data_IF_233208339873
#
_entry.id   IF_233208339873
#
_cell.length_a   1.000
_cell.length_b   1.000
_cell.length_c   1.000
_cell.angle_alpha   90.00
_cell.angle_beta   90.00
_cell.angle_gamma   90.00
#
_symmetry.space_group_name_H-M   'P 1'
#
loop_
_entity.id
_entity.type
_entity.pdbx_description
1 polymer ?
#
# COMPACT_ATOMS: atom_id res chain seq x y z
N UNK A 1 20.05 0.27 -30.17
CA UNK A 1 19.73 0.49 -28.72
C UNK A 1 19.89 -0.23 -27.73
N UNK A 2 20.42 0.10 -26.56
CA UNK A 2 20.76 -1.25 -25.41
C UNK A 2 19.43 -1.14 -25.18
N UNK A 3 18.82 -2.64 -25.35
CA UNK A 3 17.82 -3.23 -24.23
C UNK A 3 18.50 -3.27 -22.43
N UNK A 4 18.62 -2.15 -21.76
CA UNK A 4 18.54 -2.62 -20.11
C UNK A 4 17.73 -3.72 -20.04
N UNK A 5 18.44 -4.65 -19.97
CA UNK A 5 17.48 -6.05 -19.20
C UNK A 5 17.40 -6.07 -17.56
N UNK A 6 16.23 -5.65 -16.80
CA UNK A 6 16.38 -5.38 -15.64
C UNK A 6 16.07 -7.20 -15.17
N UNK A 7 16.36 -7.49 -14.25
CA UNK A 7 16.27 -8.99 -13.42
C UNK A 7 15.15 -8.68 -12.62
N UNK A 8 13.88 -9.10 -12.98
CA UNK A 8 13.03 -9.02 -12.40
C UNK A 8 12.82 -9.89 -11.24
N UNK A 9 13.07 -8.78 -9.92
CA UNK A 9 12.92 -9.03 -8.43
C UNK A 9 12.02 -8.40 -7.61
N UNK A 10 11.29 -9.06 -6.57
CA UNK A 10 10.73 -8.63 -5.88
C UNK A 10 11.33 -7.11 -5.00
N UNK A 11 10.83 -6.07 -4.67
CA UNK A 11 11.40 -5.28 -4.20
C UNK A 11 11.33 -5.78 -2.83
N UNK A 12 12.21 -5.25 -1.87
CA UNK A 12 12.51 -5.90 -0.71
C UNK A 12 11.96 -4.70 0.27
N UNK A 13 11.93 -4.46 1.57
CA UNK A 13 11.80 -4.10 3.01
C UNK A 13 12.71 -2.76 3.14
N UNK A 14 14.37 -3.40 2.86
CA UNK A 14 15.46 -2.19 2.43
C UNK A 14 15.33 -1.13 1.41
N UNK A 15 14.62 -1.71 -0.01
CA UNK A 15 14.69 -0.73 -0.87
C UNK A 15 13.51 0.28 -0.89
N UNK A 16 12.28 -0.18 -0.26
CA UNK A 16 11.36 0.31 0.41
C UNK A 16 11.83 1.70 1.26
N UNK A 17 12.26 1.24 2.39
CA UNK A 17 13.34 2.15 3.30
C UNK A 17 13.88 3.21 2.67
N UNK A 18 14.64 2.99 2.20
CA UNK A 18 15.59 3.74 1.59
C UNK A 18 14.92 4.86 0.26
N UNK A 19 14.21 4.28 -0.15
CA UNK A 19 12.94 5.51 -0.99
C UNK A 19 12.50 6.15 -0.47
N UNK A 20 11.65 5.96 0.76
CA UNK A 20 10.82 6.73 1.73
C UNK A 20 11.64 7.72 2.24
N UNK A 21 13.40 7.60 2.81
CA UNK A 21 14.11 9.02 3.55
C UNK A 21 14.08 9.48 2.11
N UNK A 22 14.65 8.99 0.54
CA UNK A 22 14.07 10.37 -0.30
C UNK A 22 13.36 10.74 -0.55
N UNK A 23 11.94 10.20 -0.17
CA UNK A 23 10.83 11.48 -0.51
C UNK A 23 10.53 12.07 0.53
N UNK A 24 11.04 11.66 1.99
CA UNK A 24 10.48 12.43 3.26
C UNK A 24 11.68 13.97 3.13
N UNK A 25 13.02 13.40 2.69
CA UNK A 25 14.34 14.58 1.77
C UNK A 25 13.49 15.52 0.97
N UNK A 26 12.85 15.25 -0.30
CA UNK A 26 12.09 16.16 -0.88
C UNK A 26 10.72 16.64 -0.74
N UNK A 27 9.74 16.07 0.17
CA UNK A 27 9.02 16.63 1.09
C UNK A 27 9.65 18.04 1.88
N UNK A 28 10.59 17.68 2.23
CA UNK A 28 11.39 18.67 3.56
C UNK A 28 11.55 20.06 2.59
N UNK A 29 12.22 19.95 1.12
CA UNK A 29 12.64 20.73 0.21
C UNK A 29 11.06 21.39 -0.32
N UNK A 30 10.58 21.03 -0.82
CA UNK A 30 8.89 21.16 -1.46
C UNK A 30 8.21 22.04 -0.44
N UNK A 31 7.94 21.86 0.94
CA UNK A 31 7.09 22.47 1.82
C UNK A 31 7.72 23.02 2.56
N UNK A 32 8.93 23.19 2.83
CA UNK A 32 9.71 24.36 3.53
C UNK A 32 9.40 25.89 2.98
N UNK A 33 8.57 26.62 3.07
CA UNK A 33 8.46 27.93 2.36
C UNK A 33 9.54 28.44 2.70
N UNK A 34 10.50 28.46 3.09
CA UNK A 34 12.29 29.18 3.32
C UNK A 34 13.03 28.42 3.79
N UNK A 35 13.87 27.37 3.02
CA UNK A 35 14.84 26.32 3.78
C UNK A 35 16.40 27.33 3.08
N UNK A 36 17.31 27.03 4.22
CA UNK A 36 18.28 28.00 3.71
C UNK A 36 19.30 26.99 2.75
N UNK A 37 19.85 27.72 1.85
CA UNK A 37 21.28 27.17 1.01
C UNK A 37 21.29 26.24 1.35
N UNK A 38 22.42 26.22 2.71
CA UNK A 38 23.08 24.97 3.58
C UNK A 38 22.10 23.88 3.99
N UNK A 39 20.84 23.97 4.20
CA UNK A 39 20.03 23.06 4.16
C UNK A 39 19.79 22.09 2.93
N UNK A 40 18.77 22.58 2.15
CA UNK A 40 19.03 22.68 0.67
C UNK A 40 20.22 21.71 0.22
N UNK A 41 21.54 22.09 0.39
CA UNK A 41 22.47 21.45 -0.06
C UNK A 41 22.73 20.25 0.78
N UNK A 42 22.50 20.51 1.71
CA UNK A 42 22.53 18.77 2.59
C UNK A 42 21.42 17.74 2.58
N UNK A 43 20.20 18.52 1.92
CA UNK A 43 18.91 17.18 1.74
C UNK A 43 19.49 16.86 0.32
N UNK A 44 19.66 17.58 -0.35
CA UNK A 44 20.18 17.17 -1.70
C UNK A 44 21.33 16.24 -2.21
N UNK A 45 22.55 16.26 -1.42
CA UNK A 45 23.44 15.46 -0.97
C UNK A 45 22.99 13.93 0.10
N UNK A 46 22.13 14.26 0.94
CA UNK A 46 21.53 13.29 1.13
C UNK A 46 20.03 12.19 0.37
N UNK A 47 19.89 13.21 -0.35
CA UNK A 47 19.00 12.52 -1.31
C UNK A 47 19.82 11.80 -2.96
N UNK A 48 21.09 11.97 -2.79
CA UNK A 48 21.95 11.78 -4.19
C UNK A 48 22.54 10.48 -3.58
N UNK A 49 22.77 10.37 -2.50
CA UNK A 49 23.73 9.42 -1.74
C UNK A 49 23.11 8.55 -1.36
N UNK A 50 21.53 8.65 -0.79
CA UNK A 50 20.63 7.58 -1.12
C UNK A 50 19.71 6.79 -2.29
N UNK A 51 19.65 7.58 -2.77
CA UNK A 51 19.68 7.30 -4.72
C UNK A 51 20.49 6.35 -5.36
N UNK A 52 21.50 6.53 -4.75
CA UNK A 52 23.03 5.46 -5.32
C UNK A 52 23.29 4.73 -4.56
N UNK A 53 23.08 4.57 -3.21
CA UNK A 53 22.96 3.31 -2.22
C UNK A 53 21.29 2.42 -2.79
N UNK A 54 20.59 2.81 -3.10
CA UNK A 54 19.39 2.26 -3.89
C UNK A 54 19.70 1.49 -5.07
N UNK A 55 20.33 2.24 -5.72
CA UNK A 55 21.16 1.49 -7.07
C UNK A 55 20.25 1.77 -7.92
N UNK A 56 19.99 1.09 -9.31
CA UNK A 56 19.20 1.25 -10.59
C UNK A 56 18.23 0.05 -10.33
N UNK A 57 18.79 -0.74 -9.50
CA UNK A 57 18.22 -2.29 -9.53
C UNK A 57 17.42 -2.32 -8.64
N UNK A 58 17.35 -1.20 -6.81
CA UNK A 58 16.17 -1.28 -6.33
C UNK A 58 14.82 -0.24 -6.49
N UNK A 59 15.91 1.23 -7.12
CA UNK A 59 14.73 1.67 -7.70
C UNK A 59 13.96 1.11 -8.64
N UNK A 60 14.35 0.30 -9.97
CA UNK A 60 13.34 -0.26 -10.91
C UNK A 60 12.55 -1.18 -10.03
N UNK A 61 12.56 -2.25 -9.04
CA UNK A 61 12.29 -2.91 -8.40
C UNK A 61 11.16 -2.14 -7.57
N UNK A 62 11.46 -1.56 -7.38
CA UNK A 62 10.14 -0.56 -6.52
C UNK A 62 9.29 0.16 -7.50
N UNK A 63 9.35 0.48 -8.48
CA UNK A 63 8.55 1.00 -9.77
C UNK A 63 7.80 -0.10 -10.32
N UNK A 64 8.49 -1.39 -10.44
CA UNK A 64 7.90 -2.29 -11.22
C UNK A 64 6.68 -2.61 -9.62
N UNK A 65 7.41 -2.66 -8.86
CA UNK A 65 6.55 -3.38 -7.49
C UNK A 65 4.75 -2.78 -7.60
N UNK A 66 4.93 -1.18 -7.64
CA UNK A 66 4.08 -0.04 -7.39
C UNK A 66 3.07 0.17 -8.92
N UNK A 67 3.23 -0.55 -10.20
CA UNK A 67 3.12 -0.67 -11.80
C UNK A 67 2.01 -1.94 -11.54
N UNK A 68 3.09 -3.15 -10.46
CA UNK A 68 2.01 -4.65 -10.82
C UNK A 68 1.03 -3.94 -9.40
N UNK A 69 1.42 -3.67 -8.68
CA UNK A 69 0.39 -3.52 -7.37
C UNK A 69 -0.87 -2.25 -8.24
N UNK A 70 -0.99 -1.68 -8.72
CA UNK A 70 -1.71 -0.93 -9.48
C UNK A 70 -2.58 -1.35 -10.87
N UNK A 71 -1.60 -2.08 -11.40
CA UNK A 71 -2.63 -2.87 -12.29
C UNK A 71 -3.37 -4.26 -11.72
N UNK A 72 -2.96 -5.06 -10.96
CA UNK A 72 -3.43 -5.66 -9.95
C UNK A 72 -5.00 -5.07 -9.01
N UNK A 73 -4.72 -4.08 -8.93
CA UNK A 73 -5.60 -3.39 -7.95
C UNK A 73 -6.77 -2.23 -8.21
N UNK A 74 -5.83 -1.38 -9.49
CA UNK A 74 -6.81 -0.80 -9.79
C UNK A 74 -7.55 -0.40 -11.45
N UNK A 75 -8.31 -0.13 -11.82
CA UNK A 75 -9.09 0.06 -12.43
C UNK A 75 -7.96 1.14 -13.71
N UNK A 76 -7.53 0.94 -14.64
CA UNK A 76 -6.77 1.42 -15.87
C UNK A 76 -7.39 2.36 -16.78
N UNK A 77 -9.02 2.59 -16.24
CA UNK A 77 -10.14 2.89 -17.38
C UNK A 77 -9.94 4.28 -17.17
N UNK A 78 -9.82 4.52 -15.60
CA UNK A 78 -9.99 6.04 -14.67
C UNK A 78 -9.07 7.03 -15.03
N UNK A 79 -9.32 7.84 -14.95
CA UNK A 79 -8.61 9.00 -15.02
C UNK A 79 -7.56 9.59 -13.91
N UNK A 80 -8.26 8.69 -12.69
CA UNK A 80 -7.94 8.49 -11.80
C UNK A 80 -7.65 6.63 -11.09
N UNK A 81 -6.54 6.54 -9.90
CA UNK A 81 -6.29 5.02 -9.25
C UNK A 81 -7.43 4.65 -8.49
N UNK A 82 -8.27 4.62 -8.78
CA UNK A 82 -9.53 3.91 -8.26
C UNK A 82 -9.35 1.72 -7.97
N UNK A 83 -9.63 1.56 -6.89
CA UNK A 83 -9.88 0.21 -6.82
C UNK A 83 -10.67 -0.45 -7.59
N UNK A 84 -10.63 -1.90 -8.30
CA UNK A 84 -10.94 -2.57 -9.09
C UNK A 84 -12.34 -2.59 -8.34
N UNK A 85 -13.61 -3.14 -8.91
CA UNK A 85 -15.10 -3.08 -8.21
C UNK A 85 -15.02 -4.29 -7.24
N UNK A 86 -14.17 -5.44 -7.79
CA UNK A 86 -14.43 -6.82 -6.40
C UNK A 86 -13.34 -6.08 -5.38
N UNK A 87 -12.43 -5.42 -5.02
CA UNK A 87 -11.85 -4.79 -3.55
C UNK A 87 -12.39 -3.92 -3.52
N UNK A 88 -13.18 -2.82 -4.11
CA UNK A 88 -14.44 -1.73 -3.16
C UNK A 88 -15.26 -2.73 -2.97
N UNK A 89 -16.38 -3.92 -3.63
CA UNK A 89 -16.83 -4.93 -2.73
C UNK A 89 -16.64 -5.60 -1.44
N UNK A 90 -14.77 -5.76 -1.15
CA UNK A 90 -14.17 -6.31 -0.36
C UNK A 90 -14.15 -5.24 0.45
N UNK A 91 -13.61 -4.39 0.17
CA UNK A 91 -13.63 -3.06 1.39
C UNK A 91 -15.00 -3.19 2.00
N UNK A 92 -15.94 -2.73 1.29
CA UNK A 92 -17.11 -2.78 1.64
C UNK A 92 -17.76 -3.44 2.62
N UNK A 93 -17.51 -4.49 2.00
CA UNK A 93 -17.99 -6.19 3.60
C UNK A 93 -16.85 -6.29 4.64
N UNK A 94 -15.84 -5.54 4.19
CA UNK A 94 -14.58 -5.84 5.75
C UNK A 94 -15.24 -4.39 7.09
N UNK A 95 -16.60 -3.09 6.22
CA UNK A 95 -16.23 -1.88 7.13
C UNK A 95 -17.81 -2.85 7.58
N UNK A 96 -18.39 -3.59 6.81
CA UNK A 96 -19.70 -4.06 7.33
C UNK A 96 -19.27 -5.01 8.87
N UNK A 97 -18.02 -6.04 8.60
CA UNK A 97 -18.21 -6.87 9.67
C UNK A 97 -17.32 -5.82 10.72
N UNK A 98 -16.92 -5.09 10.15
CA UNK A 98 -16.03 -4.14 11.51
C UNK A 98 -17.33 -3.30 12.06
N UNK A 99 -18.25 -2.95 11.65
CA UNK A 99 -19.52 -2.80 12.10
C UNK A 99 -20.30 -3.28 13.26
N UNK A 100 -20.52 -4.49 12.95
CA UNK A 100 -20.98 -5.77 13.23
C UNK A 100 -19.90 -6.33 14.93
N UNK A 101 -19.17 -6.45 14.56
CA UNK A 101 -17.92 -6.51 15.72
C UNK A 101 -17.50 -5.27 16.86
N UNK A 102 -17.58 -4.41 16.10
CA UNK A 102 -17.80 -3.01 17.16
C UNK A 102 -19.26 -3.31 17.56
N UNK A 103 -20.80 -3.35 17.08
CA UNK A 103 -21.96 -3.63 17.74
C UNK A 103 -21.57 -4.75 18.98
N UNK A 104 -21.04 -6.18 18.82
CA UNK A 104 -21.07 -6.96 19.69
C UNK A 104 -20.08 -6.38 21.00
N UNK A 105 -18.96 -5.58 20.88
CA UNK A 105 -18.28 -5.43 21.79
C UNK A 105 -18.99 -4.21 22.83
N UNK A 106 -19.88 -3.70 21.91
CA UNK A 106 -20.61 -2.58 22.94
C UNK A 106 -21.94 -3.03 23.67
N UNK A 107 -22.31 -3.88 22.90
CA UNK A 107 -23.81 -4.22 23.91
C UNK A 107 -23.50 -5.68 24.33
N UNK A 108 -22.64 -6.81 24.03
CA UNK A 108 -22.09 -7.87 24.90
C UNK A 108 -23.02 -8.80 24.28
N UNK A 109 -24.41 -8.60 23.25
CA UNK A 109 -24.99 -9.33 22.64
C UNK A 109 -24.62 -9.84 21.30
N UNK A 110 -24.52 -11.06 21.06
CA UNK A 110 -23.99 -11.76 19.69
C UNK A 110 -25.84 -11.93 18.86
N UNK A 111 -25.33 -10.97 18.20
CA UNK A 111 -26.64 -11.32 17.30
C UNK A 111 -26.87 -12.37 15.91
N UNK A 112 -27.54 -12.86 16.02
CA UNK A 112 -27.32 -13.58 14.87
C UNK A 112 -26.82 -13.12 13.05
N UNK A 113 -27.07 -12.34 13.37
CA UNK A 113 -27.28 -11.16 11.77
C UNK A 113 -25.65 -10.82 12.05
N UNK A 114 -24.96 -10.23 13.34
CA UNK A 114 -23.92 -9.65 13.28
C UNK A 114 -22.91 -11.49 13.22
N UNK A 115 -22.76 -12.11 13.63
CA UNK A 115 -22.20 -13.65 13.28
C UNK A 115 -22.19 -13.90 12.18
N UNK A 116 -23.40 -14.14 11.23
CA UNK A 116 -23.53 -14.03 9.69
C UNK A 116 -22.49 -13.22 9.05
N UNK A 117 -23.00 -12.07 9.19
CA UNK A 117 -22.08 -11.01 8.31
C UNK A 117 -20.57 -11.02 8.39
N UNK A 118 -19.85 -11.78 9.76
CA UNK A 118 -18.60 -11.27 10.15
C UNK A 118 -18.15 -12.79 9.29
N UNK A 119 -18.86 -13.86 9.91
CA UNK A 119 -18.37 -15.32 8.91
C UNK A 119 -18.20 -15.20 7.40
N UNK A 120 -19.07 -14.59 6.52
CA UNK A 120 -19.39 -14.58 5.40
C UNK A 120 -18.21 -13.40 5.07
N UNK A 121 -18.08 -12.43 5.59
CA UNK A 121 -17.17 -12.05 4.59
C UNK A 121 -15.64 -12.21 5.51
N UNK A 122 -15.48 -12.77 6.52
CA UNK A 122 -14.08 -13.58 6.82
C UNK A 122 -14.05 -14.79 6.08
N UNK A 123 -14.88 -15.05 5.17
CA UNK A 123 -14.92 -16.73 4.20
C UNK A 123 -14.99 -17.17 5.04
N UNK A 124 -15.46 -17.60 6.27
CA UNK A 124 -15.30 -18.75 7.39
C UNK A 124 -16.20 -19.71 6.63
N UNK A 125 -17.34 -19.16 6.04
CA UNK A 125 -18.50 -20.16 5.07
C UNK A 125 -17.62 -21.03 4.15
N UNK A 126 -17.05 -20.73 3.54
CA UNK A 126 -15.93 -21.40 2.36
C UNK A 126 -15.14 -22.50 2.92
N UNK A 127 -14.87 -22.29 3.94
CA UNK A 127 -14.42 -23.56 4.77
C UNK A 127 -15.58 -23.93 5.81
N UNK A 128 -16.25 -24.78 5.24
CA UNK A 128 -17.59 -25.81 6.22
C UNK A 128 -17.06 -26.21 7.37
N UNK A 129 -16.92 -25.23 8.53
CA UNK A 129 -17.06 -26.22 9.58
C UNK A 129 -18.44 -26.46 9.80
N UNK A 130 -19.20 -27.85 8.56
CA UNK A 130 -20.21 -28.37 8.76
C UNK A 130 -20.20 -29.12 10.23
N UNK A 131 -20.45 -28.73 11.47
CA UNK A 131 -20.92 -29.04 12.87
C UNK A 131 -21.75 -29.55 12.65
N UNK A 132 -21.90 -31.07 12.50
CA UNK A 132 -22.95 -32.14 12.98
C UNK A 132 -23.30 -32.27 14.13
#
# INVERSE_FOLDING_TARGET
MSTHQVKLAKATEDDFKIMWKVFDAFQEIENSGQISELREERLNKVTIGRLLQLGTGGFTRIVMGCETLIDNVCDKNQDYYELTPSLLNAETELDKAHAALEAILKTGELSSDSVAIARTTLGLDKYGLNDE
#
